data_IF_368374983732
#
_entry.id   IF_368374983732
#
_cell.length_a   1.000
_cell.length_b   1.000
_cell.length_c   1.000
_cell.angle_alpha   90.00
_cell.angle_beta   90.00
_cell.angle_gamma   90.00
#
_symmetry.space_group_name_H-M   'P 1'
#
loop_
_entity.id
_entity.type
_entity.pdbx_description
1 polymer ?
#
# COMPACT_ATOMS: atom_id res chain seq x y z
N UNK A 1 -5.70 2.09 -9.07
CA UNK A 1 -4.41 2.63 -8.31
C UNK A 1 -4.54 4.01 -8.05
N UNK A 2 -5.90 4.68 -8.08
CA UNK A 2 -5.29 6.17 -7.55
C UNK A 2 -6.13 6.22 -6.04
N UNK A 3 -6.53 4.64 -5.73
CA UNK A 3 -6.58 4.62 -4.79
C UNK A 3 -5.80 4.14 -3.17
N UNK A 4 -4.67 3.81 -3.54
CA UNK A 4 -3.17 3.13 -2.99
C UNK A 4 -2.65 4.37 -2.91
N UNK A 5 -2.33 4.98 -4.07
CA UNK A 5 -1.50 5.88 -4.24
C UNK A 5 -2.50 7.71 -3.62
N UNK A 6 -3.26 7.40 -3.18
CA UNK A 6 -4.09 7.84 -2.14
C UNK A 6 -3.81 7.70 -0.49
N UNK A 7 -4.08 6.80 -0.17
CA UNK A 7 -4.01 5.99 1.15
C UNK A 7 -2.20 6.35 1.66
N UNK A 8 -1.24 6.46 0.68
CA UNK A 8 -0.08 6.36 0.80
C UNK A 8 0.44 7.86 0.65
N UNK A 9 -0.59 8.65 0.12
CA UNK A 9 0.31 10.27 -0.05
C UNK A 9 -0.45 10.80 1.34
N UNK A 10 -1.73 10.06 1.85
CA UNK A 10 -2.01 10.39 3.03
C UNK A 10 -1.24 9.88 4.25
N UNK A 11 -0.36 9.31 4.14
CA UNK A 11 0.43 8.27 5.59
C UNK A 11 1.72 9.13 5.57
N UNK A 12 2.09 9.80 4.27
CA UNK A 12 3.22 10.28 3.57
C UNK A 12 3.20 11.62 4.48
N UNK A 13 2.46 12.25 4.28
CA UNK A 13 1.98 13.61 4.91
C UNK A 13 1.72 13.92 6.32
N UNK A 14 1.07 12.59 7.30
CA UNK A 14 1.10 12.77 8.67
C UNK A 14 2.45 12.53 9.21
N UNK A 15 3.33 11.35 8.50
CA UNK A 15 4.50 11.52 8.56
C UNK A 15 5.33 12.74 8.62
N UNK A 16 5.55 13.27 7.60
CA UNK A 16 5.94 14.65 7.12
C UNK A 16 5.51 15.57 8.47
N UNK A 17 4.16 15.61 8.92
CA UNK A 17 3.50 16.47 9.94
C UNK A 17 3.85 16.42 11.13
N UNK A 18 3.98 14.90 11.57
CA UNK A 18 4.51 14.57 12.80
C UNK A 18 6.06 14.03 13.45
N UNK A 19 6.67 14.54 11.92
CA UNK A 19 8.39 14.78 11.98
C UNK A 19 9.06 15.84 12.63
N UNK A 20 8.76 16.74 12.65
CA UNK A 20 8.95 18.33 13.85
C UNK A 20 9.02 17.60 15.38
N UNK A 21 7.93 16.38 15.57
CA UNK A 21 7.93 15.91 17.14
C UNK A 21 8.93 15.28 17.88
N UNK A 22 9.75 14.85 16.55
CA UNK A 22 10.98 13.89 16.44
C UNK A 22 12.26 14.79 17.49
N UNK A 23 12.57 16.26 16.57
CA UNK A 23 13.25 16.98 16.79
C UNK A 23 13.23 17.93 18.25
N UNK A 24 11.62 18.03 18.41
CA UNK A 24 11.39 18.95 19.56
C UNK A 24 10.25 18.52 20.26
N UNK A 25 10.67 17.70 21.28
CA UNK A 25 9.84 17.27 22.21
C UNK A 25 8.37 17.75 22.94
N UNK A 26 8.98 18.65 23.12
CA UNK A 26 7.89 19.76 23.84
C UNK A 26 6.42 20.00 22.82
N UNK A 27 6.76 19.48 21.58
CA UNK A 27 5.72 19.78 20.63
C UNK A 27 4.49 18.29 20.55
N UNK A 28 5.37 17.31 21.15
CA UNK A 28 4.32 16.38 22.03
C UNK A 28 3.29 16.16 22.77
N UNK A 29 3.71 17.52 24.01
CA UNK A 29 2.91 17.73 25.05
C UNK A 29 2.14 18.40 24.69
N UNK A 30 2.45 19.62 24.23
CA UNK A 30 1.37 20.38 23.45
C UNK A 30 0.32 20.45 22.58
N UNK A 31 0.62 19.04 21.63
CA UNK A 31 -0.42 19.07 20.50
C UNK A 31 -0.36 17.25 20.88
N UNK A 32 -0.88 16.80 22.01
CA UNK A 32 -1.06 15.45 22.33
C UNK A 32 -2.23 15.27 21.68
N UNK A 33 -3.21 16.11 21.79
CA UNK A 33 -4.47 15.67 21.40
C UNK A 33 -4.17 15.64 19.59
N UNK A 34 -3.68 16.21 18.86
CA UNK A 34 -3.70 16.44 17.81
C UNK A 34 -2.88 15.05 17.40
N UNK A 35 -1.79 14.28 17.61
CA UNK A 35 -0.70 13.55 17.78
C UNK A 35 -1.61 12.09 17.76
N UNK A 36 -2.26 12.09 18.76
CA UNK A 36 -2.95 10.94 19.49
C UNK A 36 -4.03 10.71 18.10
N UNK A 37 -4.72 11.74 17.39
CA UNK A 37 -5.36 11.73 16.43
C UNK A 37 -4.84 10.98 15.23
N UNK A 38 -3.68 11.57 14.94
CA UNK A 38 -3.11 11.53 13.39
C UNK A 38 -2.68 9.86 13.20
N UNK A 39 -1.98 9.31 14.23
CA UNK A 39 -1.32 7.70 14.54
C UNK A 39 -2.81 7.10 13.98
N UNK A 40 -3.61 6.79 14.64
CA UNK A 40 -5.09 5.81 14.36
C UNK A 40 -5.64 6.65 12.44
N UNK A 41 -5.50 7.22 12.17
CA UNK A 41 -5.39 7.69 11.01
C UNK A 41 -4.52 6.97 9.93
N UNK A 42 -3.00 7.66 10.30
CA UNK A 42 -2.02 6.88 9.78
C UNK A 42 -2.13 5.18 9.75
N UNK A 43 -2.76 4.50 10.79
CA UNK A 43 -2.19 2.85 10.72
C UNK A 43 -3.59 2.91 10.08
N UNK A 44 -4.70 3.22 10.18
CA UNK A 44 -6.31 2.85 9.06
C UNK A 44 -5.83 2.58 7.74
N UNK A 45 -4.72 4.12 7.15
CA UNK A 45 -4.25 3.97 5.96
C UNK A 45 -3.73 3.06 5.73
N UNK A 46 -2.83 2.62 6.11
CA UNK A 46 -1.88 1.27 5.99
C UNK A 46 -2.44 0.06 6.02
N UNK A 47 -3.17 -0.41 7.11
CA UNK A 47 -4.02 -1.55 7.26
C UNK A 47 -4.85 -1.62 5.98
N UNK A 48 -5.73 -0.49 5.48
CA UNK A 48 -6.65 -0.46 3.95
C UNK A 48 -5.66 -0.92 2.97
N UNK A 49 -4.09 -0.04 2.90
CA UNK A 49 -3.57 -0.43 1.81
C UNK A 49 -2.97 -1.96 1.10
N UNK A 50 -3.04 -3.17 2.06
CA UNK A 50 -2.84 -4.59 1.87
C UNK A 50 -3.90 -5.22 1.52
N UNK A 51 -5.64 -5.04 2.03
CA UNK A 51 -6.62 -5.41 0.99
C UNK A 51 -6.34 -5.04 -0.52
N UNK A 52 -6.17 -3.62 -0.93
CA UNK A 52 -6.22 -3.21 -2.17
C UNK A 52 -5.49 -3.56 -3.12
N UNK A 53 -4.37 -3.98 -2.38
CA UNK A 53 -3.31 -4.69 -2.77
C UNK A 53 -3.59 -6.11 -3.39
N UNK A 54 -4.68 -6.96 -2.52
CA UNK A 54 -4.26 -8.29 -2.74
C UNK A 54 -6.12 -8.25 -3.28
N UNK A 55 -7.04 -7.29 -3.52
CA UNK A 55 -7.82 -7.42 -4.90
C UNK A 55 -7.20 -6.70 -6.21
N UNK A 56 -6.47 -6.27 -6.35
CA UNK A 56 -5.93 -5.67 -7.84
C UNK A 56 -4.75 -7.17 -7.99
N UNK A 57 -3.92 -7.32 -7.46
CA UNK A 57 -3.48 -8.66 -7.78
C UNK A 57 -4.89 -10.03 -7.97
N UNK A 58 -5.57 -10.15 -7.36
CA UNK A 58 -6.41 -11.00 -7.91
C UNK A 58 -7.06 -10.68 -8.89
N UNK A 59 -7.86 -9.19 -9.42
CA UNK A 59 -8.22 -8.74 -10.52
C UNK A 59 -7.26 -9.33 -12.16
N UNK A 60 -5.87 -9.06 -11.60
CA UNK A 60 -5.44 -9.14 -12.53
C UNK A 60 -4.91 -10.50 -13.39
N UNK A 61 -5.59 -11.49 -12.14
CA UNK A 61 -5.12 -13.14 -12.68
C UNK A 61 -6.19 -12.75 -13.90
N UNK A 62 -7.51 -12.65 -13.44
CA UNK A 62 -8.92 -12.37 -14.30
C UNK A 62 -8.92 -11.55 -15.22
N UNK A 63 -7.94 -10.92 -15.65
CA UNK A 63 -7.63 -10.08 -16.90
C UNK A 63 -6.32 -11.15 -17.78
N UNK A 64 -5.93 -11.57 -16.89
CA UNK A 64 -4.81 -12.75 -18.30
C UNK A 64 -5.58 -13.74 -18.55
N UNK A 65 -6.56 -14.17 -17.84
CA UNK A 65 -7.44 -15.87 -17.96
C UNK A 65 -7.98 -15.64 -19.14
N UNK A 66 -8.82 -13.90 -19.68
CA UNK A 66 -9.97 -13.80 -20.31
C UNK A 66 -10.88 -14.55 -20.15
N UNK A 67 -10.92 -15.49 -18.74
CA UNK A 67 -12.45 -16.23 -18.18
C UNK A 67 -14.00 -15.26 -18.08
N UNK A 68 -13.96 -14.08 -18.08
CA UNK A 68 -14.85 -12.78 -17.84
C UNK A 68 -14.72 -11.80 -19.11
N UNK A 69 -15.48 -11.90 -20.12
CA UNK A 69 -15.59 -9.89 -20.39
C UNK A 69 -15.61 -9.05 -19.43
N UNK A 70 -15.25 -7.93 -19.64
CA UNK A 70 -14.58 -7.24 -18.45
C UNK A 70 -15.80 -6.37 -17.89
N UNK A 71 -17.04 -6.44 -19.06
CA UNK A 71 -18.28 -5.92 -17.84
C UNK A 71 -18.45 -6.61 -17.24
N UNK A 72 -18.32 -7.88 -16.30
CA UNK A 72 -18.92 -8.79 -15.47
C UNK A 72 -17.97 -8.84 -14.46
N UNK A 73 -17.22 -8.34 -14.35
CA UNK A 73 -15.73 -8.66 -12.98
C UNK A 73 -16.04 -7.25 -11.89
N UNK A 74 -16.59 -6.08 -13.20
CA UNK A 74 -16.60 -4.43 -12.61
C UNK A 74 -17.76 -4.22 -11.67
N UNK A 75 -18.66 -5.07 -11.39
CA UNK A 75 -19.60 -4.79 -9.91
C UNK A 75 -19.12 -5.44 -8.83
N UNK A 76 -18.81 -7.21 -8.84
CA UNK A 76 -18.22 -7.83 -7.63
C UNK A 76 -16.92 -6.70 -7.02
N UNK A 77 -15.68 -6.32 -7.94
CA UNK A 77 -14.65 -5.31 -7.74
C UNK A 77 -15.46 -4.05 -6.80
N UNK A 78 -16.33 -3.18 -7.59
CA UNK A 78 -16.98 -2.35 -6.87
C UNK A 78 -17.28 -2.27 -5.50
N UNK A 79 -18.13 -3.49 -5.09
CA UNK A 79 -18.56 -3.85 -4.13
C UNK A 79 -17.72 -4.13 -3.03
N UNK A 80 -16.63 -5.15 -3.33
CA UNK A 80 -15.41 -5.17 -2.08
C UNK A 80 -14.10 -3.85 -2.13
N UNK A 81 -14.48 -3.32 -3.05
CA UNK A 81 -13.73 -1.97 -2.69
C UNK A 81 -13.89 -1.05 -1.93
N UNK A 82 -15.82 -0.67 -2.28
CA UNK A 82 -16.84 0.07 -1.09
C UNK A 82 -16.44 -0.63 0.37
N UNK A 83 -16.92 -2.10 0.51
CA UNK A 83 -16.42 -2.68 1.32
C UNK A 83 -15.36 -2.40 2.45
N UNK A 84 -13.72 -2.06 1.89
CA UNK A 84 -12.74 -1.91 2.02
C UNK A 84 -12.66 -0.70 2.82
N UNK A 85 -13.55 0.55 1.74
CA UNK A 85 -13.12 1.80 2.27
C UNK A 85 -14.09 2.02 3.55
N UNK A 86 -15.14 1.34 3.31
CA UNK A 86 -15.94 1.31 4.62
C UNK A 86 -15.72 1.10 5.96
N UNK A 87 -14.85 -0.10 5.71
CA UNK A 87 -13.56 -0.76 6.58
C UNK A 87 -12.82 0.28 7.44
N UNK A 88 -11.96 0.99 6.45
CA UNK A 88 -10.98 1.56 6.71
C UNK A 88 -11.66 2.60 7.24
N UNK A 89 -12.89 3.34 7.27
CA UNK A 89 -13.46 4.78 7.86
C UNK A 89 -13.85 4.39 9.13
N UNK A 90 -14.41 3.42 9.33
CA UNK A 90 -14.50 2.44 10.49
C UNK A 90 -13.59 2.38 11.69
N UNK A 91 -12.50 2.17 10.84
CA UNK A 91 -11.28 1.74 11.40
C UNK A 91 -10.59 3.18 12.43
N UNK A 92 -10.73 4.79 11.02
CA UNK A 92 -10.63 5.47 11.30
C UNK A 92 -11.08 5.76 12.63
N UNK A 93 -12.51 5.78 12.36
CA UNK A 93 -13.62 6.09 13.91
C UNK A 93 -13.47 5.96 14.95
N UNK A 94 -13.29 4.45 15.03
CA UNK A 94 -13.16 3.56 16.26
C UNK A 94 -12.01 4.07 16.65
N UNK A 95 -10.71 3.88 16.06
CA UNK A 95 -9.12 4.65 16.16
C UNK A 95 -9.07 5.69 17.03
N UNK A 96 -9.72 6.85 16.20
CA UNK A 96 -9.62 8.12 16.61
C UNK A 96 -10.53 8.34 18.21
N UNK A 97 -11.66 7.44 18.37
CA UNK A 97 -12.74 7.70 19.61
C UNK A 97 -11.83 6.40 20.43
N UNK A 98 -11.29 5.80 20.48
CA UNK A 98 -10.26 4.97 21.33
C UNK A 98 -9.03 5.38 22.14
N UNK A 99 -8.71 6.41 21.05
CA UNK A 99 -7.25 6.89 21.07
C UNK A 99 -6.12 5.69 20.94
N UNK A 100 -6.15 4.49 20.05
CA UNK A 100 -5.35 3.20 20.25
C UNK A 100 -3.95 3.35 19.69
N UNK A 101 -3.75 4.58 19.61
CA UNK A 101 -2.18 4.81 18.59
C UNK A 101 -1.59 5.90 19.79
N UNK A 102 -0.16 6.04 19.79
CA UNK A 102 0.65 6.96 21.20
C UNK A 102 1.87 6.57 20.28
N UNK A 103 2.25 7.96 20.58
CA UNK A 103 3.76 8.41 19.62
C UNK A 103 4.51 8.41 20.90
N UNK A 104 5.53 7.31 21.03
CA UNK A 104 7.19 7.56 21.82
C UNK A 104 7.95 7.39 20.84
N UNK A 105 8.60 8.73 20.69
CA UNK A 105 9.65 9.00 20.00
C UNK A 105 10.58 7.98 20.13
N UNK A 106 11.37 7.41 19.02
CA UNK A 106 10.78 8.09 17.35
C UNK A 106 10.28 7.38 16.52
N UNK A 107 9.18 5.95 17.41
CA UNK A 107 8.36 4.80 16.86
C UNK A 107 6.88 5.16 17.10
N UNK A 108 5.87 4.92 16.48
CA UNK A 108 4.49 4.78 16.82
C UNK A 108 4.28 3.20 17.77
N UNK A 109 3.42 4.12 18.75
CA UNK A 109 2.73 1.74 18.80
C UNK A 109 1.35 2.00 19.31
N UNK A 110 0.99 0.91 19.64
CA UNK A 110 -0.13 0.52 20.33
C UNK A 110 0.24 0.94 21.91
N UNK A 111 -1.45 1.77 22.09
CA UNK A 111 -1.48 2.18 23.14
C UNK A 111 -2.18 0.87 24.04
N UNK A 112 -1.87 -0.66 24.46
CA UNK A 112 -2.12 -1.35 25.07
C UNK A 112 -2.91 -0.94 26.75
N UNK A 113 -3.19 0.62 26.70
CA UNK A 113 -3.15 1.01 28.12
C UNK A 113 -4.88 1.30 28.37
N UNK A 114 -4.98 1.76 26.55
CA UNK A 114 -6.70 1.97 26.20
C UNK A 114 -7.32 0.93 25.97
N UNK A 115 -8.60 0.42 25.80
CA UNK A 115 -9.55 -0.51 25.96
C UNK A 115 -9.42 -0.81 23.81
N UNK A 116 -9.67 -1.83 23.70
CA UNK A 116 -9.76 -2.62 22.11
C UNK A 116 -7.86 -2.44 21.40
N UNK A 117 -7.57 -1.54 22.21
CA UNK A 117 -5.95 -1.75 20.96
C UNK A 117 -5.33 -2.82 20.98
N UNK A 118 -5.68 -3.69 21.99
CA UNK A 118 -5.18 -5.49 21.62
C UNK A 118 -5.83 -5.93 20.11
N UNK A 119 -7.28 -5.91 20.34
CA UNK A 119 -8.37 -5.94 19.16
C UNK A 119 -7.39 -5.60 18.03
N UNK A 120 -7.61 -4.00 17.89
CA UNK A 120 -6.75 -3.64 16.91
C UNK A 120 -5.61 -4.30 15.76
N UNK A 121 -4.22 -4.55 17.16
CA UNK A 121 -3.16 -4.92 16.69
C UNK A 121 -3.09 -6.39 16.25
N UNK A 122 -4.25 -7.15 16.94
CA UNK A 122 -4.78 -8.34 17.03
C UNK A 122 -5.06 -8.68 15.10
N UNK A 123 -6.16 -7.63 15.04
CA UNK A 123 -6.84 -7.34 13.13
C UNK A 123 -5.59 -7.30 12.25
N UNK A 124 -4.78 -6.30 12.59
CA UNK A 124 -3.53 -5.62 12.13
C UNK A 124 -2.76 -6.80 11.39
N UNK A 125 -2.74 -7.63 12.73
CA UNK A 125 -1.45 -8.92 12.24
C UNK A 125 -2.46 -10.13 11.25
N UNK A 126 -3.72 -10.10 11.86
CA UNK A 126 -4.83 -11.33 11.14
C UNK A 126 -5.23 -10.99 9.64
N UNK A 127 -5.00 -9.40 9.22
CA UNK A 127 -5.20 -9.21 7.90
C UNK A 127 -4.33 -8.94 6.92
N UNK A 128 -2.95 -8.47 7.44
CA UNK A 128 -1.70 -8.52 6.63
C UNK A 128 -1.23 -9.44 6.25
N UNK A 129 -1.30 -10.62 7.03
CA UNK A 129 -0.41 -12.13 6.46
C UNK A 129 -1.13 -12.93 5.38
N UNK A 130 -2.78 -12.58 5.91
CA UNK A 130 -3.37 -13.57 4.40
C UNK A 130 -3.30 -12.46 3.54
N UNK A 131 -3.60 -10.88 3.37
CA UNK A 131 -3.03 -9.90 2.03
C UNK A 131 -1.79 -10.15 1.36
N UNK A 132 -0.64 -10.04 2.22
CA UNK A 132 0.52 -10.49 1.82
C UNK A 132 0.67 -12.40 0.63
N UNK A 133 -0.21 -13.36 1.45
CA UNK A 133 0.41 -14.41 0.91
C UNK A 133 -0.64 -14.07 -0.66
N UNK A 134 -1.88 -14.07 -0.41
CA UNK A 134 -2.70 -14.02 -1.37
C UNK A 134 -1.86 -13.13 -2.68
N UNK A 135 -1.66 -11.89 -2.43
CA UNK A 135 -0.40 -11.19 -3.09
C UNK A 135 0.37 -11.75 -4.32
N UNK A 136 0.95 -13.19 -3.28
CA UNK A 136 2.29 -13.76 -3.07
C UNK A 136 1.32 -14.84 -4.44
N UNK A 137 0.67 -15.49 -3.94
CA UNK A 137 0.16 -16.62 -4.85
C UNK A 137 -0.58 -15.81 -5.78
N UNK A 138 -0.87 -15.40 -6.04
CA UNK A 138 -1.47 -14.29 -7.30
C UNK A 138 -0.90 -13.87 -8.03
N UNK A 139 0.67 -13.46 -8.24
CA UNK A 139 1.59 -12.93 -8.53
C UNK A 139 2.47 -14.81 -9.03
N UNK A 140 2.25 -15.63 -8.28
CA UNK A 140 2.60 -16.41 -8.96
C UNK A 140 2.02 -17.45 -9.99
N UNK A 141 0.77 -17.60 -10.11
CA UNK A 141 -0.33 -17.58 -11.35
C UNK A 141 0.03 -16.70 -12.07
N UNK A 142 -0.09 -15.15 -11.89
CA UNK A 142 0.34 -14.28 -13.49
C UNK A 142 1.70 -14.60 -14.19
N UNK A 143 3.04 -15.46 -13.11
CA UNK A 143 3.81 -15.43 -13.81
C UNK A 143 3.82 -16.60 -14.55
N UNK A 144 2.96 -17.98 -13.66
CA UNK A 144 2.83 -19.40 -14.19
C UNK A 144 2.14 -18.58 -16.14
N UNK A 145 1.19 -18.04 -16.08
CA UNK A 145 0.08 -17.77 -17.11
C UNK A 145 0.95 -16.94 -17.97
N UNK A 146 1.60 -16.18 -17.66
CA UNK A 146 2.74 -15.32 -19.03
C UNK A 146 3.83 -16.33 -19.54
N UNK A 147 3.97 -17.00 -18.94
CA UNK A 147 5.15 -18.05 -18.81
C UNK A 147 4.34 -19.47 -19.80
N UNK A 148 3.46 -19.56 -18.99
CA UNK A 148 2.23 -20.87 -19.88
C UNK A 148 1.66 -20.54 -21.48
N UNK A 149 1.33 -19.55 -21.46
CA UNK A 149 0.60 -18.78 -22.64
C UNK A 149 1.91 -18.21 -23.57
N UNK A 150 2.84 -18.88 -23.85
CA UNK A 150 3.90 -19.17 -25.38
C UNK A 150 2.79 -19.01 -26.67
N UNK A 151 1.95 -18.84 -26.62
CA UNK A 151 0.89 -19.06 -27.82
C UNK A 151 0.22 -17.65 -28.15
N UNK A 152 0.68 -17.21 -29.03
CA UNK A 152 -0.57 -16.80 -30.51
C UNK A 152 -0.72 -14.74 -30.48
N UNK A 153 -0.90 -14.40 -29.22
CA UNK A 153 -1.40 -12.72 -29.23
C UNK A 153 -0.64 -11.52 -29.10
N UNK A 154 0.42 -11.50 -28.40
CA UNK A 154 0.76 -10.74 -27.28
C UNK A 154 2.36 -9.83 -27.92
N UNK A 155 2.00 -8.55 -28.60
CA UNK A 155 3.25 -8.16 -29.13
C UNK A 155 4.20 -8.04 -27.83
N UNK A 156 5.96 -8.21 -28.66
CA UNK A 156 6.59 -7.92 -27.98
C UNK A 156 7.09 -6.80 -27.21
N UNK A 157 6.42 -5.44 -27.45
CA UNK A 157 6.23 -4.49 -26.40
C UNK A 157 5.01 -4.87 -25.63
N UNK A 158 4.21 -5.20 -25.46
CA UNK A 158 3.07 -5.75 -24.76
C UNK A 158 3.61 -6.82 -23.64
N UNK A 159 4.48 -8.01 -23.85
CA UNK A 159 5.06 -8.60 -22.93
C UNK A 159 5.98 -7.95 -21.78
N UNK A 160 6.79 -7.00 -22.40
CA UNK A 160 7.64 -6.29 -22.07
C UNK A 160 7.06 -5.50 -20.91
N UNK A 161 5.81 -4.25 -21.18
CA UNK A 161 5.48 -3.85 -20.32
C UNK A 161 4.95 -4.60 -19.15
N UNK A 162 4.32 -6.17 -19.03
CA UNK A 162 3.24 -6.47 -18.50
C UNK A 162 4.46 -6.80 -17.11
N UNK A 163 5.62 -7.49 -18.15
CA UNK A 163 6.83 -8.24 -17.12
C UNK A 163 7.33 -6.68 -16.08
N UNK A 164 7.81 -5.23 -16.52
CA UNK A 164 7.85 -4.20 -15.56
C UNK A 164 7.02 -4.35 -14.56
N UNK A 165 5.40 -4.14 -15.22
CA UNK A 165 4.69 -3.93 -13.87
C UNK A 165 4.99 -5.42 -13.03
N UNK A 166 4.92 -6.97 -13.45
CA UNK A 166 5.02 -7.71 -12.84
C UNK A 166 6.20 -7.66 -11.59
N UNK A 167 7.68 -7.11 -12.19
CA UNK A 167 8.80 -7.06 -11.75
C UNK A 167 8.51 -5.67 -10.26
N UNK A 168 7.55 -4.83 -10.61
CA UNK A 168 7.58 -3.56 -9.89
C UNK A 168 6.33 -4.10 -8.75
N UNK A 169 5.34 -5.19 -8.98
CA UNK A 169 4.68 -5.74 -7.79
C UNK A 169 5.56 -6.47 -6.98
N UNK A 170 6.50 -7.07 -7.74
CA UNK A 170 7.18 -8.22 -6.51
C UNK A 170 8.52 -6.91 -6.03
N UNK A 171 8.89 -6.35 -6.09
CA UNK A 171 9.48 -5.17 -5.16
C UNK A 171 8.60 -4.98 -4.33
N UNK A 172 7.37 -4.37 -4.20
CA UNK A 172 6.81 -3.96 -3.71
C UNK A 172 6.30 -5.12 -2.41
N UNK A 173 5.68 -5.94 -2.95
CA UNK A 173 5.56 -7.35 -2.29
C UNK A 173 6.17 -7.64 -0.89
N UNK A 174 7.70 -8.14 -1.90
CA UNK A 174 8.64 -8.49 -0.88
C UNK A 174 8.86 -7.08 0.51
N UNK A 175 9.14 -5.63 -0.41
CA UNK A 175 9.77 -5.02 0.84
C UNK A 175 8.43 -4.66 1.76
N UNK A 176 6.75 -4.83 1.38
CA UNK A 176 5.98 -4.65 2.20
C UNK A 176 5.90 -5.96 3.71
N UNK A 177 6.14 -7.31 2.71
CA UNK A 177 6.49 -8.28 3.63
C UNK A 177 7.82 -8.09 4.76
N UNK A 178 8.41 -7.77 4.65
CA UNK A 178 10.00 -7.12 4.85
C UNK A 178 9.27 -6.36 6.29
N UNK A 179 8.86 -5.17 6.04
CA UNK A 179 8.31 -4.51 7.00
C UNK A 179 7.20 -5.03 7.80
N UNK A 180 6.25 -5.33 7.30
CA UNK A 180 5.53 -6.21 8.23
C UNK A 180 6.31 -7.01 9.44
N UNK A 181 7.19 -8.18 8.82
CA UNK A 181 8.24 -9.00 9.57
C UNK A 181 8.70 -8.36 10.57
N UNK A 182 9.42 -6.91 10.49
CA UNK A 182 10.21 -6.31 11.14
C UNK A 182 9.81 -5.99 12.16
N UNK A 183 7.84 -4.92 11.92
CA UNK A 183 7.65 -4.58 12.73
C UNK A 183 6.77 -5.63 13.75
N UNK A 184 6.74 -7.00 13.65
CA UNK A 184 6.25 -7.83 14.46
C UNK A 184 7.34 -8.81 15.07
N UNK A 185 7.93 -8.61 15.54
CA UNK A 185 9.28 -9.24 15.87
C UNK A 185 9.12 -10.61 17.04
N UNK A 186 8.13 -10.68 17.84
CA UNK A 186 7.28 -11.18 18.29
C UNK A 186 6.91 -12.54 17.59
N UNK A 187 6.58 -12.44 16.31
CA UNK A 187 5.37 -13.12 15.83
C UNK A 187 7.00 -14.47 15.02
N UNK A 188 8.19 -14.26 15.20
CA UNK A 188 8.58 -14.19 13.87
C UNK A 188 10.77 -14.77 14.93
N UNK A 189 10.26 -15.68 15.83
CA UNK A 189 11.08 -16.39 16.98
C UNK A 189 12.89 -15.88 15.90
N UNK A 190 13.12 -15.95 14.80
CA UNK A 190 14.24 -16.02 13.86
C UNK A 190 14.95 -14.36 13.61
N UNK A 191 14.13 -13.46 14.36
CA UNK A 191 14.31 -12.55 14.08
C UNK A 191 14.75 -11.65 15.18
N UNK A 192 14.32 -12.53 16.68
CA UNK A 192 15.19 -12.13 17.98
C UNK A 192 16.58 -11.36 17.96
N UNK A 193 17.31 -11.16 16.85
CA UNK A 193 18.23 -10.75 16.65
C UNK A 193 18.41 -9.09 16.85
N UNK A 194 17.02 -8.37 16.04
CA UNK A 194 16.88 -7.44 16.14
C UNK A 194 16.07 -7.32 17.60
N UNK A 195 17.02 -6.54 18.18
CA UNK A 195 16.16 -5.93 19.94
C UNK A 195 15.72 -4.35 19.35
N UNK A 196 14.43 -4.06 19.31
CA UNK A 196 13.53 -3.38 19.52
C UNK A 196 13.34 -2.24 20.76
N UNK A 197 14.16 -2.51 21.70
CA UNK A 197 14.44 -1.89 22.98
C UNK A 197 15.07 -1.11 22.59
N UNK A 198 15.99 -1.10 21.49
CA UNK A 198 16.98 0.23 20.85
C UNK A 198 16.31 1.02 20.17
N UNK A 199 16.35 2.28 20.52
CA UNK A 199 16.18 3.33 19.75
C UNK A 199 16.73 4.06 18.35
N UNK A 200 18.23 3.65 18.06
CA UNK A 200 18.56 3.05 16.99
C UNK A 200 17.41 2.42 15.71
N UNK A 201 17.12 1.16 16.45
CA UNK A 201 16.21 0.18 15.71
C UNK A 201 14.99 0.62 15.88
N UNK A 202 14.73 1.12 16.22
CA UNK A 202 13.25 1.90 16.50
C UNK A 202 13.03 3.24 15.43
N UNK A 203 13.95 4.06 15.32
CA UNK A 203 14.24 4.65 14.55
C UNK A 203 14.09 4.38 12.81
N UNK A 204 15.10 3.39 13.04
CA UNK A 204 15.08 2.66 11.68
C UNK A 204 14.03 2.31 10.89
N UNK A 205 13.37 1.09 12.16
CA UNK A 205 11.86 0.90 11.74
C UNK A 205 10.89 2.20 11.11
N UNK A 206 11.08 3.40 11.94
CA UNK A 206 10.19 4.18 11.68
C UNK A 206 10.30 4.86 10.04
N UNK A 207 11.94 4.91 9.96
CA UNK A 207 12.56 5.20 8.40
C UNK A 207 11.85 4.44 7.51
N UNK A 208 11.57 3.10 7.58
CA UNK A 208 11.22 1.88 6.87
C UNK A 208 10.00 2.55 6.33
N UNK A 209 8.86 2.50 7.49
CA UNK A 209 7.46 3.18 7.64
C UNK A 209 7.44 4.56 6.25
N UNK A 210 7.73 5.00 6.94
CA UNK A 210 7.92 6.53 6.04
C UNK A 210 8.31 6.37 4.86
N UNK A 211 9.20 4.98 4.65
CA UNK A 211 10.04 5.17 3.03
C UNK A 211 8.86 3.95 2.48
N UNK A 212 8.01 3.84 2.75
CA UNK A 212 7.12 2.61 2.31
C UNK A 212 6.02 3.44 1.71
N UNK A 213 5.74 4.70 2.12
CA UNK A 213 4.74 5.91 1.39
C UNK A 213 5.20 6.08 0.09
N UNK A 214 6.47 5.71 -0.46
CA UNK A 214 7.29 6.80 -1.33
C UNK A 214 7.86 5.06 -2.54
N UNK A 215 7.29 4.05 -1.85
CA UNK A 215 8.05 2.92 -2.71
C UNK A 215 7.04 2.64 -3.84
N UNK A 216 5.67 2.40 -3.88
CA UNK A 216 4.77 2.90 -4.60
C UNK A 216 5.09 3.70 -5.89
N UNK A 217 4.94 4.85 -5.89
CA UNK A 217 4.85 6.20 -6.23
C UNK A 217 6.61 6.02 -7.66
N UNK A 218 7.47 5.88 -6.19
CA UNK A 218 9.04 5.32 -7.43
C UNK A 218 9.10 4.27 -8.01
N UNK A 219 8.70 2.99 -7.94
CA UNK A 219 8.70 2.07 -8.57
C UNK A 219 7.80 2.21 -9.89
N UNK A 220 6.38 2.63 -9.66
CA UNK A 220 5.56 2.90 -11.23
C UNK A 220 6.66 3.90 -11.79
N UNK A 221 7.32 5.29 -11.50
CA UNK A 221 7.97 6.27 -12.37
C UNK A 221 9.04 5.17 -12.81
N UNK A 222 9.86 4.13 -11.99
CA UNK A 222 10.60 3.73 -12.65
C UNK A 222 10.44 2.41 -13.66
N UNK A 223 9.12 2.01 -13.48
CA UNK A 223 8.70 0.95 -14.02
C UNK A 223 7.26 1.13 -15.87
N UNK A 224 7.33 1.42 -14.98
CA UNK A 224 5.81 2.20 -16.11
C UNK A 224 6.38 3.43 -17.02
N UNK A 225 6.72 3.46 -18.20
CA UNK A 225 6.95 4.30 -19.19
C UNK A 225 5.97 5.22 -19.07
N UNK A 226 4.59 4.88 -19.58
CA UNK A 226 3.76 5.80 -20.04
C UNK A 226 3.30 6.74 -19.30
N UNK A 227 3.05 6.19 -17.29
CA UNK A 227 3.64 7.01 -16.44
C UNK A 227 4.58 8.35 -16.11
N UNK A 228 5.62 7.66 -16.43
CA UNK A 228 6.58 8.61 -16.33
C UNK A 228 6.67 9.51 -18.08
N UNK A 229 6.33 9.41 -19.00
CA UNK A 229 6.20 10.25 -20.24
C UNK A 229 5.48 10.98 -19.64
N UNK A 230 4.09 10.87 -19.21
CA UNK A 230 2.69 11.95 -18.77
C UNK A 230 3.73 12.99 -17.92
N UNK A 231 4.62 11.87 -16.27
CA UNK A 231 4.74 13.02 -15.62
C UNK A 231 6.11 14.03 -16.72
N UNK A 232 7.08 13.77 -17.45
CA UNK A 232 7.81 14.20 -18.03
C UNK A 232 6.82 15.55 -18.86
N UNK A 233 5.59 14.81 -19.74
CA UNK A 233 5.25 16.28 -20.83
C UNK A 233 4.46 17.32 -19.18
N UNK A 234 4.31 16.66 -18.04
CA UNK A 234 3.41 17.57 -17.13
C UNK A 234 4.52 18.73 -16.70
N UNK A 235 5.73 18.24 -16.21
CA UNK A 235 6.72 19.28 -15.96
C UNK A 235 7.31 19.99 -17.15
N UNK A 236 7.67 19.75 -18.64
CA UNK A 236 8.06 20.58 -19.85
C UNK A 236 6.79 21.41 -19.96
N UNK A 237 5.00 20.99 -20.01
CA UNK A 237 4.34 22.09 -20.10
C UNK A 237 3.76 23.01 -19.45
N UNK A 238 4.39 23.34 -17.65
CA UNK A 238 3.72 23.88 -17.03
C UNK A 238 2.64 23.92 -16.59
N UNK A 239 2.07 22.56 -16.95
CA UNK A 239 0.62 22.06 -16.39
C UNK A 239 -0.89 23.06 -17.75
N UNK A 240 -0.43 22.87 -18.96
CA UNK A 240 -0.87 24.05 -19.82
C UNK A 240 -1.80 23.12 -20.95
N UNK A 241 -1.58 21.46 -20.48
CA UNK A 241 -2.83 20.67 -21.49
C UNK A 241 -3.67 20.15 -20.85
N UNK A 242 -4.93 20.49 -20.81
CA UNK A 242 -6.20 19.71 -20.74
C UNK A 242 -5.83 17.98 -20.88
N UNK A 243 -5.40 17.68 -19.98
CA UNK A 243 -5.02 15.91 -19.38
C UNK A 243 -6.72 15.88 -20.05
N UNK A 244 -7.03 15.27 -20.70
CA UNK A 244 -7.91 14.31 -20.41
C UNK A 244 -8.16 13.19 -20.17
N UNK A 245 -8.65 13.01 -18.73
CA UNK A 245 -8.67 11.98 -17.88
C UNK A 245 -8.02 10.63 -18.81
N UNK A 246 -7.12 10.33 -19.06
CA UNK A 246 -6.63 8.99 -18.69
C UNK A 246 -7.91 7.80 -18.43
N UNK A 247 -8.93 7.64 -18.32
CA UNK A 247 -9.37 6.74 -18.92
C UNK A 247 -8.50 5.47 -19.06
N UNK A 248 -8.01 4.77 -17.87
CA UNK A 248 -7.44 3.66 -18.11
C UNK A 248 -8.14 2.21 -18.98
N UNK A 249 -8.73 3.09 -20.49
CA UNK A 249 -8.98 1.93 -21.24
C UNK A 249 -7.72 1.37 -22.21
N UNK A 250 -7.38 0.47 -21.17
CA UNK A 250 -6.12 -0.34 -21.25
C UNK A 250 -7.43 -1.77 -22.26
N UNK A 251 -8.42 -1.00 -22.28
CA UNK A 251 -9.69 -2.65 -22.69
C UNK A 251 -9.79 -1.49 -24.08
N UNK A 252 -9.84 -1.02 -25.03
CA UNK A 252 -10.55 -1.53 -26.22
C UNK A 252 -9.73 -1.28 -27.36
N UNK A 253 -8.81 -2.38 -27.68
CA UNK A 253 -8.64 -3.08 -29.35
C UNK A 253 -8.68 -4.23 -29.35
N UNK A 254 -10.20 -4.43 -29.66
CA UNK A 254 -9.97 -6.15 -30.47
C UNK A 254 -10.17 -6.01 -31.84
N UNK A 255 -9.46 -6.68 -32.62
CA UNK A 255 -8.86 -6.15 -33.75
C UNK A 255 -10.56 -6.76 -34.81
N UNK A 256 -11.07 -5.58 -35.15
CA UNK A 256 -11.83 -6.39 -36.78
C UNK A 256 -10.90 -7.10 -37.71
#
# INVERSE_FOLDING_TARGET
>A
MNLIMFLQLTQGMIHFLTSPVLIFPNMLTEFSRIITILGPILNSFWIGELPVIALLSVIRIFLFTKIHSSNKIGNPVKIILFLIVLWVLFLILAGCYTRNMIMTPPTWSYDFSVPYAQLFDTLEIGLSFPCLLISYLSYLTICYLIYGTQSIQTSAKSRKNELAILLQFTFIIIYTSFVVIMWHPILIPMMSFIDMNKTRNQAIMNGLWIFDSYVNPIMMLIFNKSIRDDVFIMLKSGGKKNISPVTVTAFSHGPN
#
